data_IF_558774950912
#
_entry.id   IF_558774950912
#
_cell.length_a   1.000
_cell.length_b   1.000
_cell.length_c   1.000
_cell.angle_alpha   90.00
_cell.angle_beta   90.00
_cell.angle_gamma   90.00
#
_symmetry.space_group_name_H-M   'P 1'
#
loop_
_entity.id
_entity.type
_entity.pdbx_description
1 polymer ?
#
# COMPACT_ATOMS: atom_id res chain seq x y z
N UNK A 1 -13.80 19.83 1.44
CA UNK A 1 -13.06 18.71 0.82
C UNK A 1 -13.07 17.40 1.73
N UNK A 2 -13.65 16.31 1.94
CA UNK A 2 -13.71 15.95 3.47
C UNK A 2 -13.27 14.26 3.25
N UNK A 3 -12.19 14.04 4.17
CA UNK A 3 -11.06 13.30 3.78
C UNK A 3 -11.56 11.80 4.61
N UNK A 4 -10.72 10.84 4.81
CA UNK A 4 -11.36 9.89 5.21
C UNK A 4 -11.82 10.28 6.69
N UNK A 5 -13.10 9.86 6.92
CA UNK A 5 -13.18 9.87 8.39
C UNK A 5 -13.73 8.95 9.34
N UNK A 6 -12.41 8.91 10.54
CA UNK A 6 -11.96 7.95 11.23
C UNK A 6 -13.34 7.88 12.21
N UNK A 7 -14.49 7.88 11.93
CA UNK A 7 -15.68 7.61 12.69
C UNK A 7 -16.15 6.20 11.70
N UNK A 8 -15.77 6.49 10.87
CA UNK A 8 -16.40 5.23 9.78
C UNK A 8 -15.63 3.96 9.37
N UNK A 9 -14.50 3.76 10.32
CA UNK A 9 -13.93 2.66 9.79
C UNK A 9 -12.32 2.78 10.61
N UNK A 10 -11.65 1.63 10.31
CA UNK A 10 -10.50 1.44 10.74
C UNK A 10 -9.71 1.85 9.75
N UNK A 11 -9.20 2.97 9.49
CA UNK A 11 -7.58 3.38 8.72
C UNK A 11 -6.32 2.80 9.14
N UNK A 12 -6.03 2.19 7.83
CA UNK A 12 -4.59 1.38 7.69
C UNK A 12 -3.77 2.44 7.33
N UNK A 13 -2.53 2.69 8.49
CA UNK A 13 -1.34 3.17 8.27
C UNK A 13 -0.72 3.06 7.12
N UNK A 14 -0.14 3.44 5.89
CA UNK A 14 0.93 3.18 5.15
C UNK A 14 1.97 3.23 6.07
N UNK A 15 2.55 1.64 5.40
CA UNK A 15 3.66 0.87 6.24
C UNK A 15 5.12 1.54 5.30
N UNK A 16 5.87 2.34 5.70
CA UNK A 16 6.58 3.07 5.08
C UNK A 16 7.60 2.74 5.82
N UNK A 17 7.99 1.50 6.40
CA UNK A 17 9.35 0.96 6.54
C UNK A 17 9.94 0.24 5.29
N UNK A 18 9.15 -0.24 4.39
CA UNK A 18 9.86 -0.66 3.32
C UNK A 18 10.21 0.01 2.17
N UNK A 19 9.70 0.73 2.18
CA UNK A 19 9.89 2.26 1.41
C UNK A 19 11.88 2.57 1.95
N UNK A 20 11.64 3.05 2.53
CA UNK A 20 12.81 3.08 3.94
C UNK A 20 14.11 2.24 4.11
N UNK A 21 13.77 0.84 3.92
CA UNK A 21 14.59 -0.14 3.90
C UNK A 21 15.11 0.13 2.37
N UNK A 22 14.34 -0.04 1.45
CA UNK A 22 15.02 0.37 -0.31
C UNK A 22 16.11 1.34 -0.15
N UNK A 23 15.22 2.43 0.91
CA UNK A 23 16.02 4.14 0.54
C UNK A 23 17.42 3.20 1.39
N UNK A 24 17.56 2.74 2.23
CA UNK A 24 18.88 2.12 3.14
C UNK A 24 19.50 1.60 2.57
N UNK A 25 19.28 0.78 1.53
CA UNK A 25 19.73 -0.27 1.00
C UNK A 25 20.28 0.45 -0.45
N UNK A 26 19.68 1.32 -1.26
CA UNK A 26 20.69 2.25 -1.87
C UNK A 26 21.64 3.27 -1.61
N UNK A 27 21.89 3.38 -0.12
CA UNK A 27 22.81 4.10 0.26
C UNK A 27 24.07 3.20 0.62
N UNK A 28 23.55 1.70 1.65
CA UNK A 28 24.40 0.66 1.35
C UNK A 28 25.44 0.27 -0.15
N UNK A 29 24.53 0.30 -1.54
CA UNK A 29 25.21 0.52 -2.28
C UNK A 29 25.95 1.65 -2.97
N UNK A 30 25.89 2.59 -2.52
CA UNK A 30 27.09 3.55 -2.85
C UNK A 30 28.53 2.88 -2.75
N UNK A 31 28.75 1.87 -2.17
CA UNK A 31 30.43 1.59 -1.44
C UNK A 31 30.44 0.64 -2.75
N UNK A 32 29.28 0.18 -3.39
CA UNK A 32 29.66 -0.79 -4.46
C UNK A 32 29.52 -0.08 -6.15
N UNK A 33 28.90 0.30 -6.20
CA UNK A 33 28.56 1.13 -7.26
C UNK A 33 27.31 2.00 -7.48
N UNK A 34 27.80 3.64 -7.41
CA UNK A 34 27.02 4.38 -7.58
C UNK A 34 26.03 4.59 -8.26
N UNK A 35 25.72 4.17 -9.67
CA UNK A 35 24.84 4.15 -10.67
C UNK A 35 23.86 3.13 -10.15
N UNK A 36 23.76 1.55 -9.51
CA UNK A 36 23.30 0.85 -8.65
C UNK A 36 22.34 1.32 -7.46
N UNK A 37 23.29 2.47 -6.68
CA UNK A 37 22.84 2.70 -5.96
C UNK A 37 21.70 3.97 -5.99
N UNK A 38 22.28 4.75 -7.20
CA UNK A 38 21.04 5.99 -7.89
C UNK A 38 20.11 5.28 -8.20
N UNK A 39 19.67 3.94 -8.57
CA UNK A 39 18.64 3.47 -9.91
C UNK A 39 17.85 3.20 -8.15
N UNK A 40 18.43 2.32 -7.57
CA UNK A 40 17.77 1.68 -6.13
C UNK A 40 17.58 2.51 -5.11
N UNK A 41 18.31 3.97 -4.64
CA UNK A 41 17.50 4.94 -4.10
C UNK A 41 16.25 5.96 -5.14
N UNK A 42 16.49 5.98 -6.28
CA UNK A 42 15.31 6.81 -6.65
C UNK A 42 13.73 5.50 -6.81
N UNK A 43 14.44 3.87 -6.74
CA UNK A 43 12.61 3.03 -6.64
C UNK A 43 12.25 3.54 -4.99
N UNK A 44 13.53 3.42 -4.00
CA UNK A 44 12.98 3.35 -2.74
C UNK A 44 11.82 4.54 -2.48
N UNK A 45 12.49 5.98 -2.87
CA UNK A 45 11.85 7.22 -3.08
C UNK A 45 10.36 7.45 -3.95
N UNK A 46 10.67 6.65 -5.18
CA UNK A 46 8.74 5.95 -5.66
C UNK A 46 8.44 5.89 -5.34
N UNK A 47 8.65 4.20 -4.45
CA UNK A 47 7.96 3.66 -3.88
C UNK A 47 7.49 4.22 -2.04
N UNK A 48 8.37 5.56 -1.96
CA UNK A 48 7.25 5.92 -0.29
C UNK A 48 6.83 7.14 -1.19
N UNK A 49 6.76 7.74 -2.13
CA UNK A 49 5.76 8.34 -2.95
C UNK A 49 4.21 7.75 -3.06
N UNK A 50 4.68 6.46 -3.34
CA UNK A 50 3.48 5.45 -3.55
C UNK A 50 2.68 5.15 -2.94
N UNK A 51 3.27 5.05 -1.60
CA UNK A 51 3.05 4.38 -0.35
C UNK A 51 2.39 5.42 0.45
N UNK A 52 2.40 6.38 0.01
CA UNK A 52 1.51 7.64 0.77
C UNK A 52 0.42 8.16 0.31
N UNK A 53 0.22 7.89 -1.33
CA UNK A 53 -0.86 7.99 -2.02
C UNK A 53 -2.32 7.08 -1.76
N UNK A 54 -1.35 5.88 -1.84
CA UNK A 54 -2.53 4.78 -1.27
C UNK A 54 -2.28 4.49 -0.22
N UNK A 55 -3.83 4.99 0.44
CA UNK A 55 -4.62 4.25 1.86
C UNK A 55 -5.89 3.14 1.69
N UNK A 56 -5.72 2.27 2.64
CA UNK A 56 -6.71 1.40 2.85
C UNK A 56 -7.33 1.56 4.00
N UNK A 57 -8.92 1.76 3.56
CA UNK A 57 -9.56 2.22 4.99
C UNK A 57 -10.71 0.79 5.28
N UNK A 58 -10.69 0.25 6.19
CA UNK A 58 -11.57 -0.99 6.20
C UNK A 58 -12.77 -0.21 7.45
N UNK A 59 -14.07 -0.25 6.21
CA UNK A 59 -15.20 0.41 6.44
C UNK A 59 -16.06 -1.06 7.45
N UNK A 60 -17.22 -0.51 7.82
CA UNK A 60 -17.93 -1.72 8.17
C UNK A 60 -18.65 -2.56 7.36
N UNK A 61 -18.55 -2.22 5.91
CA UNK A 61 -19.34 -2.95 4.92
C UNK A 61 -18.19 -2.53 3.71
N UNK A 62 -17.48 -2.25 3.83
CA UNK A 62 -16.42 -2.77 2.62
C UNK A 62 -15.01 -2.22 2.94
N UNK A 63 -14.15 -2.76 2.04
CA UNK A 63 -12.84 -1.98 1.65
C UNK A 63 -12.68 -0.93 0.83
N UNK A 64 -12.49 0.23 1.71
CA UNK A 64 -12.34 1.85 0.99
C UNK A 64 -10.76 1.73 0.18
N UNK A 65 -10.42 1.61 -0.70
CA UNK A 65 -8.99 2.52 -1.74
C UNK A 65 -9.27 3.79 -1.50
N UNK A 66 -8.35 4.72 -1.16
CA UNK A 66 -7.99 6.15 -1.42
C UNK A 66 -6.93 6.08 -1.92
N UNK A 67 -7.08 7.27 -2.91
CA UNK A 67 -5.79 7.69 -3.40
C UNK A 67 -5.47 9.17 -3.76
N UNK A 68 -4.93 9.54 -2.92
CA UNK A 68 -4.79 11.35 -2.81
C UNK A 68 -6.35 12.45 -2.41
N UNK A 69 -6.92 11.23 -1.23
CA UNK A 69 -7.99 11.92 -0.60
C UNK A 69 -9.31 11.74 -1.49
N UNK A 70 -8.78 11.02 -2.17
CA UNK A 70 -10.46 10.55 -3.48
C UNK A 70 -10.47 9.24 -2.78
N UNK A 71 -11.82 8.30 -2.89
CA UNK A 71 -12.03 6.96 -2.98
C UNK A 71 -11.53 6.74 -4.42
N UNK A 72 -10.50 5.59 -4.72
CA UNK A 72 -10.24 5.28 -5.95
C UNK A 72 -11.22 4.14 -6.15
N UNK A 73 -11.89 3.05 -5.13
CA UNK A 73 -12.21 2.24 -5.38
C UNK A 73 -13.03 1.74 -4.09
N UNK A 74 -14.30 0.67 -4.12
CA UNK A 74 -14.70 0.45 -2.91
C UNK A 74 -14.98 -1.11 -3.31
N UNK A 75 -14.40 -2.06 -2.53
CA UNK A 75 -14.57 -3.32 -2.20
C UNK A 75 -15.71 -3.77 -0.95
N UNK A 76 -16.89 -3.61 -1.56
CA UNK A 76 -18.06 -4.77 -0.66
C UNK A 76 -18.28 -5.40 -0.18
N UNK A 77 -17.85 -6.18 1.02
CA UNK A 77 -17.48 -7.74 1.92
C UNK A 77 -18.57 -8.60 1.39
N UNK A 78 -19.53 -8.45 1.13
CA UNK A 78 -20.61 -9.31 0.38
C UNK A 78 -20.57 -9.38 -0.74
N UNK A 79 -19.06 -9.19 -1.76
CA UNK A 79 -18.54 -9.56 -2.88
C UNK A 79 -17.52 -10.24 -2.61
N UNK A 80 -17.41 -10.81 -1.43
CA UNK A 80 -15.87 -11.53 -1.30
C UNK A 80 -16.10 -13.24 -0.98
N UNK A 81 -15.65 -13.53 -2.26
CA UNK A 81 -15.47 -15.38 -2.64
C UNK A 81 -14.85 -15.94 -1.46
N UNK A 82 -14.10 -15.04 -1.50
CA UNK A 82 -12.43 -15.87 -0.49
C UNK A 82 -11.48 -14.68 -0.46
N UNK A 83 -10.43 -14.56 0.46
CA UNK A 83 -9.60 -13.52 1.55
C UNK A 83 -8.44 -14.65 1.82
N UNK A 84 -7.28 -14.55 1.81
CA UNK A 84 -6.10 -14.69 2.28
C UNK A 84 -5.06 -13.90 2.72
N UNK A 85 -5.13 -13.97 3.43
CA UNK A 85 -3.55 -13.59 4.23
C UNK A 85 -2.49 -14.16 3.97
N UNK A 86 -1.73 -14.06 3.04
CA UNK A 86 -0.50 -14.67 2.22
C UNK A 86 0.74 -14.88 3.03
N UNK A 87 1.17 -13.75 3.92
CA UNK A 87 2.61 -13.31 4.88
C UNK A 87 1.89 -12.65 6.11
N UNK A 88 2.76 -13.03 7.23
CA UNK A 88 2.63 -12.67 8.73
C UNK A 88 3.60 -11.55 8.83
N UNK A 89 4.49 -11.85 8.38
CA UNK A 89 5.89 -11.22 8.80
C UNK A 89 5.89 -10.04 7.47
N UNK A 90 5.41 -10.23 6.34
CA UNK A 90 5.57 -9.56 5.76
C UNK A 90 4.32 -8.63 5.30
N UNK A 91 4.20 -7.50 4.89
CA UNK A 91 2.58 -6.59 5.21
C UNK A 91 2.20 -6.95 3.40
N UNK A 92 2.04 -7.44 2.75
CA UNK A 92 1.60 -7.50 1.55
C UNK A 92 1.44 -8.74 1.17
N UNK A 93 -0.45 -9.25 0.61
CA UNK A 93 -0.74 -9.50 -0.19
C UNK A 93 -2.24 -10.34 -0.13
N UNK A 94 -2.98 -9.07 0.56
CA UNK A 94 -4.31 -9.25 0.53
C UNK A 94 -5.20 -10.21 -1.33
N UNK A 95 -5.08 -11.34 -1.42
CA UNK A 95 -5.55 -11.85 -2.65
C UNK A 95 -6.85 -11.45 -2.34
N UNK A 96 -7.30 -10.93 -3.09
CA UNK A 96 -9.45 -10.66 -3.60
C UNK A 96 -9.62 -10.95 -4.28
N UNK A 97 -10.87 -11.88 -4.48
CA UNK A 97 -11.25 -13.09 -5.66
C UNK A 97 -12.60 -12.12 -5.58
N UNK A 98 -13.27 -10.70 -6.44
CA UNK A 98 -14.32 -10.48 -6.42
C UNK A 98 -15.44 -11.30 -7.73
N UNK A 99 -16.31 -11.88 -7.85
CA UNK A 99 -17.26 -12.31 -8.38
C UNK A 99 -17.11 -11.72 -9.79
N UNK A 100 -17.50 -10.81 -9.98
CA UNK A 100 -16.95 -9.74 -11.54
C UNK A 100 -15.36 -9.25 -11.70
N UNK A 101 -14.75 -10.09 -12.26
CA UNK A 101 -13.80 -9.68 -12.99
C UNK A 101 -14.19 -9.86 -14.37
N UNK A 102 -14.53 -8.67 -15.15
CA UNK A 102 -14.28 -9.08 -16.46
C UNK A 102 -13.32 -8.67 -16.78
#
# INVERSE_FOLDING_TARGET
MTGPDPSQGTILAPRAWLPLAVVALGIACLALNPWAALAVSVLGLFLLLQSQLLRLQFSGEALLVWQGGQVLRRFPYSEWLGWKLFWGPVPVLFYFREQRSI
#
